data_IF_387364248126
#
_entry.id   IF_387364248126
#
_cell.length_a   1.000
_cell.length_b   1.000
_cell.length_c   1.000
_cell.angle_alpha   90.00
_cell.angle_beta   90.00
_cell.angle_gamma   90.00
#
_symmetry.space_group_name_H-M   'P 1'
#
loop_
_entity.id
_entity.type
_entity.pdbx_description
1 polymer ?
#
# COMPACT_ATOMS: atom_id res chain seq x y z
N UNK A 1 15.38 7.66 11.11
CA UNK A 1 14.73 7.43 9.21
C UNK A 1 13.62 7.36 9.02
N UNK A 2 13.03 8.27 7.86
CA UNK A 2 12.01 8.27 7.22
C UNK A 2 11.93 7.89 6.37
N UNK A 3 10.72 7.20 5.57
CA UNK A 3 10.56 6.26 4.40
C UNK A 3 9.70 7.83 3.29
N UNK A 4 10.14 8.51 2.93
CA UNK A 4 9.24 9.78 2.32
C UNK A 4 8.30 9.24 1.01
N UNK A 5 8.52 8.19 0.87
CA UNK A 5 7.27 7.26 -0.53
C UNK A 5 7.91 5.98 0.06
N UNK A 6 6.63 5.69 0.27
CA UNK A 6 6.53 3.63 0.12
C UNK A 6 5.04 3.86 -0.70
N UNK A 7 5.06 2.28 -1.16
CA UNK A 7 3.97 1.89 -1.50
C UNK A 7 3.82 0.91 -2.63
N UNK A 8 2.23 0.21 -2.59
CA UNK A 8 2.39 -0.89 -3.43
C UNK A 8 0.13 -0.91 -4.64
N UNK A 9 0.74 -1.04 -5.14
CA UNK A 9 -0.73 -1.29 -6.22
C UNK A 9 -1.43 -2.25 -5.42
N UNK A 10 -2.61 -2.33 -6.47
CA UNK A 10 -3.08 -3.41 -5.75
C UNK A 10 -3.62 -4.61 -7.47
N UNK A 11 -2.24 -5.23 -7.91
CA UNK A 11 -2.17 -6.31 -8.26
C UNK A 11 -0.81 -7.29 -8.12
N UNK A 12 -1.14 -8.46 -8.62
CA UNK A 12 -0.44 -9.65 -8.88
C UNK A 12 0.89 -9.31 -9.04
N UNK A 13 1.66 -9.30 -7.91
CA UNK A 13 3.04 -9.62 -8.19
C UNK A 13 3.49 -7.87 -8.33
N UNK A 14 3.03 -7.16 -7.75
CA UNK A 14 3.56 -5.51 -7.18
C UNK A 14 4.30 -5.51 -6.25
N UNK A 15 5.12 -6.58 -5.22
CA UNK A 15 5.64 -7.38 -4.19
C UNK A 15 6.96 -6.69 -4.88
N UNK A 16 7.32 -7.45 -6.19
CA UNK A 16 8.32 -7.87 -6.67
C UNK A 16 9.30 -6.51 -7.32
N UNK A 17 8.34 -5.72 -7.83
CA UNK A 17 8.34 -3.95 -8.44
C UNK A 17 7.35 -2.71 -8.02
N UNK A 18 7.65 -2.98 -6.63
CA UNK A 18 6.69 -1.80 -6.02
C UNK A 18 6.84 -0.30 -6.94
N UNK A 19 7.51 0.13 -7.17
CA UNK A 19 7.72 1.23 -8.16
C UNK A 19 7.41 1.14 -9.50
N UNK A 20 6.27 0.31 -10.39
CA UNK A 20 5.90 0.35 -11.41
C UNK A 20 4.45 0.30 -11.07
N UNK A 21 3.90 0.78 -11.98
CA UNK A 21 2.58 1.14 -12.51
C UNK A 21 2.18 0.20 -14.20
N UNK A 22 1.91 -1.01 -14.07
CA UNK A 22 1.79 -1.46 -15.29
C UNK A 22 0.78 -1.52 -15.70
N UNK A 23 0.24 -1.12 -17.02
CA UNK A 23 -1.05 -0.62 -17.63
C UNK A 23 -1.56 -2.02 -17.90
N UNK A 24 -0.84 -3.22 -18.74
CA UNK A 24 -0.91 -3.86 -19.66
C UNK A 24 -1.75 -5.46 -19.46
N UNK A 25 -1.39 -5.44 -18.52
CA UNK A 25 -1.52 -6.73 -17.95
C UNK A 25 -2.15 -7.44 -16.31
N UNK A 26 -2.35 -6.55 -15.42
CA UNK A 26 -2.58 -6.57 -14.33
C UNK A 26 -3.80 -7.19 -13.43
N UNK A 27 -3.88 -8.26 -13.09
CA UNK A 27 -4.99 -8.64 -12.23
C UNK A 27 -5.56 -8.26 -11.24
N UNK A 28 -6.36 -7.27 -10.88
CA UNK A 28 -6.48 -6.76 -9.29
C UNK A 28 -6.20 -8.02 -8.12
N UNK A 29 -5.60 -7.75 -7.16
CA UNK A 29 -4.99 -8.05 -6.40
C UNK A 29 -5.13 -7.34 -5.30
N UNK A 30 -6.38 -7.39 -4.52
CA UNK A 30 -6.20 -6.42 -3.24
C UNK A 30 -5.45 -6.51 -2.09
N UNK A 31 -5.77 -7.74 -2.22
CA UNK A 31 -5.00 -8.97 -0.96
C UNK A 31 -3.28 -8.54 -0.94
N UNK A 32 -3.09 -8.58 -2.01
CA UNK A 32 -1.80 -8.94 -2.49
C UNK A 32 -1.31 -7.02 -1.83
N UNK A 33 -1.91 -6.09 -2.10
CA UNK A 33 -1.84 -4.81 -1.36
C UNK A 33 -1.54 -4.63 0.08
N UNK A 34 -2.64 -5.30 0.50
CA UNK A 34 -2.52 -5.30 1.95
C UNK A 34 -1.78 -6.15 2.58
N UNK A 35 -1.04 -7.60 2.13
CA UNK A 35 -0.26 -8.20 2.52
C UNK A 35 1.58 -7.18 2.71
N UNK A 36 1.21 -6.30 1.68
CA UNK A 36 2.24 -5.55 1.61
C UNK A 36 2.59 -4.63 2.91
N UNK A 37 1.64 -3.80 2.71
CA UNK A 37 1.68 -3.34 3.42
C UNK A 37 1.68 -3.43 5.16
N UNK A 38 0.89 -4.93 5.57
CA UNK A 38 1.47 -5.80 6.92
C UNK A 38 2.89 -5.44 6.87
N UNK A 39 3.50 -6.73 5.98
CA UNK A 39 4.84 -6.24 5.60
C UNK A 39 5.74 -5.34 6.30
N UNK A 40 5.58 -4.33 5.99
CA UNK A 40 6.24 -3.12 5.81
C UNK A 40 6.05 -2.56 7.19
N UNK A 41 4.96 -2.58 7.94
CA UNK A 41 4.65 -2.26 9.10
C UNK A 41 5.10 -3.36 9.98
N UNK A 42 5.14 -4.87 9.93
CA UNK A 42 5.77 -5.73 10.64
C UNK A 42 7.28 -5.47 10.83
N UNK A 43 8.07 -5.48 10.24
CA UNK A 43 9.27 -5.36 9.76
C UNK A 43 9.86 -3.99 10.07
N UNK A 44 9.12 -2.48 10.25
CA UNK A 44 9.51 -1.15 10.38
C UNK A 44 8.98 -0.88 11.34
N UNK A 45 7.84 -1.16 11.74
CA UNK A 45 7.31 -0.24 12.62
C UNK A 45 7.79 -0.29 14.29
N UNK A 46 8.05 -1.24 14.66
CA UNK A 46 8.63 -1.10 15.93
C UNK A 46 10.70 -0.81 16.29
N UNK A 47 10.82 -0.42 14.52
CA UNK A 47 12.88 -0.59 14.67
C UNK A 47 12.97 0.89 15.48
N UNK A 48 13.80 0.65 16.38
CA UNK A 48 14.21 1.88 17.28
C UNK A 48 14.95 3.19 16.25
N UNK A 49 15.54 3.21 14.85
CA UNK A 49 15.96 3.76 14.47
C UNK A 49 14.82 4.59 13.12
N UNK A 50 13.64 3.58 13.28
CA UNK A 50 12.93 4.36 12.41
C UNK A 50 11.35 4.96 12.64
N UNK A 51 11.29 6.22 11.85
CA UNK A 51 10.61 7.11 12.38
C UNK A 51 9.08 7.16 11.49
N UNK A 52 8.53 6.04 10.48
CA UNK A 52 7.73 6.52 10.19
C UNK A 52 7.38 6.45 8.35
N UNK A 53 6.12 6.43 7.78
CA UNK A 53 6.10 5.82 6.76
C UNK A 53 4.86 7.60 5.92
N UNK A 54 6.07 7.71 4.82
CA UNK A 54 4.68 8.48 4.00
C UNK A 54 4.30 7.57 2.87
N UNK A 55 2.90 6.96 2.79
CA UNK A 55 2.29 6.15 1.85
C UNK A 55 2.33 7.06 0.85
N UNK A 56 2.67 6.18 -0.43
CA UNK A 56 2.22 6.54 -1.92
C UNK A 56 0.95 5.65 -2.13
N UNK A 57 -0.23 6.05 -2.41
CA UNK A 57 -0.65 7.46 -2.00
C UNK A 57 -2.27 7.50 -1.70
N UNK A 58 -2.67 8.82 -1.44
CA UNK A 58 -4.03 8.66 -1.40
C UNK A 58 -4.55 9.86 -2.01
N UNK A 59 -5.08 8.82 -3.19
CA UNK A 59 -6.17 9.76 -4.54
C UNK A 59 -6.91 10.62 -4.19
N UNK A 60 -6.69 11.95 -4.50
CA UNK A 60 -7.99 12.56 -4.11
C UNK A 60 -9.10 12.72 -5.22
N UNK A 61 -9.11 11.93 -6.44
CA UNK A 61 -9.87 11.53 -7.48
C UNK A 61 -10.90 10.29 -7.38
N UNK A 62 -12.41 11.15 -6.67
CA UNK A 62 -13.01 9.67 -6.33
C UNK A 62 -13.29 8.49 -6.63
N UNK A 63 -12.91 8.36 -8.14
CA UNK A 63 -13.08 6.81 -8.84
C UNK A 63 -11.73 6.28 -8.34
N UNK A 64 -10.90 6.86 -8.10
CA UNK A 64 -9.85 5.69 -7.47
C UNK A 64 -10.02 5.12 -6.13
N UNK A 65 -9.58 3.87 -5.57
CA UNK A 65 -9.66 2.85 -4.45
C UNK A 65 -10.68 2.54 -4.95
N UNK A 66 -11.20 1.16 -3.80
CA UNK A 66 -12.20 0.27 -4.15
C UNK A 66 -11.67 -1.18 -4.95
N UNK A 67 -12.58 -1.76 -5.02
CA UNK A 67 -12.51 -3.15 -5.23
C UNK A 67 -11.86 -3.48 -6.88
N UNK A 68 -12.33 -2.51 -7.72
CA UNK A 68 -12.07 -2.83 -9.34
C UNK A 68 -10.33 -2.03 -9.21
N UNK A 69 -9.81 -0.68 -8.51
CA UNK A 69 -8.91 -0.32 -8.65
C UNK A 69 -7.60 -1.21 -8.54
N UNK A 70 -6.87 -1.04 -9.59
CA UNK A 70 -5.25 -1.58 -9.56
C UNK A 70 -4.03 -0.84 -8.88
N UNK A 71 -4.44 0.42 -8.49
CA UNK A 71 -3.62 1.43 -8.33
C UNK A 71 -2.90 1.35 -7.01
N UNK A 72 -2.55 2.25 -6.49
CA UNK A 72 -1.80 2.60 -5.35
C UNK A 72 -2.64 3.19 -4.17
N UNK A 73 -3.96 3.62 -4.69
CA UNK A 73 -4.69 4.53 -3.32
C UNK A 73 -5.13 3.20 -2.24
N UNK A 74 -4.83 3.18 -0.92
CA UNK A 74 -5.17 2.26 -0.63
C UNK A 74 -7.15 2.26 -0.05
N UNK A 75 -7.42 3.28 -0.67
CA UNK A 75 -8.92 3.87 -0.41
C UNK A 75 -10.07 2.94 -0.16
N UNK A 76 -10.87 2.61 0.60
CA UNK A 76 -11.89 1.47 0.40
C UNK A 76 -11.23 -0.28 -0.01
N UNK A 77 -10.16 -0.37 0.19
CA UNK A 77 -9.27 -1.17 0.01
C UNK A 77 -8.91 -2.21 1.57
N UNK A 78 -8.78 -3.51 1.38
CA UNK A 78 -8.15 -4.27 2.85
C UNK A 78 -6.69 -3.74 3.12
N UNK A 79 -5.93 -3.40 2.74
CA UNK A 79 -4.77 -2.33 2.94
C UNK A 79 -4.91 -0.66 3.28
N UNK A 80 -6.02 0.00 3.45
CA UNK A 80 -6.41 0.94 4.55
C UNK A 80 -7.26 0.69 6.20
N UNK A 81 -7.45 -0.83 6.08
CA UNK A 81 -7.81 -1.51 7.62
C UNK A 81 -5.94 -1.78 7.92
N UNK A 82 -5.44 -2.35 7.40
CA UNK A 82 -3.72 -2.04 8.04
C UNK A 82 -3.83 -0.69 8.58
N UNK A 83 -3.72 0.78 7.40
CA UNK A 83 -3.13 1.19 8.05
C UNK A 83 -3.57 1.70 9.50
N UNK A 84 -5.21 1.60 9.35
CA UNK A 84 -5.45 1.91 10.64
C UNK A 84 -5.55 0.83 11.81
N UNK A 85 -5.38 -0.30 11.71
CA UNK A 85 -5.16 -1.18 13.04
C UNK A 85 -3.53 -0.35 13.06
N UNK A 86 -2.43 -0.43 12.49
CA UNK A 86 -1.24 0.03 12.80
C UNK A 86 -1.15 1.43 13.77
N UNK A 87 -1.77 2.28 13.39
CA UNK A 87 -1.82 3.73 13.42
C UNK A 87 -3.17 4.26 14.85
N UNK A 88 -3.93 2.81 15.29
CA UNK A 88 -5.26 3.20 16.63
C UNK A 88 -4.42 2.53 17.48
N UNK A 89 -2.99 1.76 17.44
CA UNK A 89 -2.08 1.38 18.86
C UNK A 89 -2.05 2.46 19.27
#
# INVERSE_FOLDING_TARGET
MLFTEIGYCSYDGTNTKPYTWETTTTVVDLQEQADCYRAAYEVLWNAPWFAGFFWWNWDPNMIHGGPYDPHYSPRNKPASEIIRSYYAQ
#
